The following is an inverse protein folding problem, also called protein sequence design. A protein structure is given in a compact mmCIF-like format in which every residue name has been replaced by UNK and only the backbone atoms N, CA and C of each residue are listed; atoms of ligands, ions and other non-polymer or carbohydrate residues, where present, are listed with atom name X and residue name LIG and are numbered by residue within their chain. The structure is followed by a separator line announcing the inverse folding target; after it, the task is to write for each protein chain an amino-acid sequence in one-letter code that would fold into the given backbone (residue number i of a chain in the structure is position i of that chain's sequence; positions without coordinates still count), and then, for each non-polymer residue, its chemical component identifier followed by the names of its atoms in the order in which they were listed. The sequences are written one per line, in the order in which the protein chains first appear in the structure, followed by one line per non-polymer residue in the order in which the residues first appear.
data_IF_860116029486
#
_entry.id   IF_860116029486
#
_cell.length_a   1.000
_cell.length_b   1.000
_cell.length_c   1.000
_cell.angle_alpha   90.00
_cell.angle_beta   90.00
_cell.angle_gamma   90.00
#
_symmetry.space_group_name_H-M   'P 1'
#
loop_
_entity.id
_entity.type
_entity.pdbx_description
1 polymer ?
#
# COMPACT_ATOMS: atom_id res chain seq x y z
N UNK A 1 11.63 -19.91 -22.14
CA UNK A 1 10.48 -19.60 -21.08
C UNK A 1 9.00 -18.98 -22.03
N UNK A 2 8.06 -19.52 -21.56
CA UNK A 2 7.04 -18.99 -22.04
C UNK A 2 6.71 -17.05 -21.99
N UNK A 3 6.23 -16.60 -23.05
CA UNK A 3 6.03 -15.12 -22.88
C UNK A 3 5.21 -15.13 -21.74
N UNK A 4 4.84 -14.03 -20.64
CA UNK A 4 4.11 -13.42 -19.88
C UNK A 4 3.78 -12.13 -20.44
N UNK A 5 2.08 -11.74 -20.52
CA UNK A 5 1.56 -10.49 -20.91
C UNK A 5 0.58 -10.42 -19.97
N UNK A 6 0.92 -8.88 -19.03
CA UNK A 6 -0.04 -8.13 -18.07
C UNK A 6 -0.27 -6.91 -18.55
N UNK A 7 -1.82 -6.71 -18.08
CA UNK A 7 -2.47 -5.66 -18.21
C UNK A 7 -1.57 -4.61 -17.52
N UNK A 8 -1.36 -3.23 -18.33
CA UNK A 8 -0.50 -2.08 -17.72
C UNK A 8 -1.61 -1.27 -17.70
N UNK A 9 -1.86 -0.87 -16.58
CA UNK A 9 -3.05 0.62 -16.01
C UNK A 9 -2.58 1.72 -16.71
N UNK A 10 -1.10 1.75 -17.04
CA UNK A 10 -0.72 3.29 -17.37
C UNK A 10 -1.09 3.25 -18.87
N UNK A 11 -1.08 2.56 -19.64
CA UNK A 11 -1.03 2.32 -20.81
C UNK A 11 -2.50 1.79 -21.59
N UNK A 12 -3.20 1.20 -20.47
CA UNK A 12 -4.45 0.36 -20.97
C UNK A 12 -4.88 -0.78 -21.84
N UNK A 13 -3.87 -1.36 -21.74
CA UNK A 13 -3.08 -2.51 -22.50
C UNK A 13 -2.90 -3.45 -22.45
N UNK A 14 -2.76 -4.75 -22.43
CA UNK A 14 -2.15 -5.92 -22.21
C UNK A 14 -0.66 -6.12 -22.77
N UNK A 15 0.42 -5.98 -22.17
CA UNK A 15 1.80 -5.80 -22.99
C UNK A 15 2.42 -6.90 -22.59
N UNK A 16 3.38 -7.46 -23.33
CA UNK A 16 4.80 -8.04 -23.20
C UNK A 16 5.52 -7.98 -21.89
N UNK A 17 5.01 -8.60 -21.11
CA UNK A 17 6.06 -8.16 -19.50
C UNK A 17 7.75 -8.36 -19.27
N UNK A 18 8.09 -7.35 -19.41
CA UNK A 18 9.97 -7.40 -19.66
C UNK A 18 10.05 -6.39 -18.16
N UNK A 19 11.11 -7.42 -17.80
CA UNK A 19 11.59 -7.08 -16.25
C UNK A 19 12.31 -5.85 -15.89
N UNK A 20 12.80 -4.71 -15.51
CA UNK A 20 13.72 -3.59 -15.51
C UNK A 20 15.23 -4.49 -15.29
N UNK A 21 15.34 -5.51 -14.43
CA UNK A 21 16.67 -6.25 -14.38
C UNK A 21 16.89 -7.88 -15.08
N UNK A 22 17.10 -8.20 -15.45
CA UNK A 22 17.25 -9.58 -16.35
C UNK A 22 17.49 -10.67 -14.81
N UNK A 23 16.06 -11.16 -15.14
CA UNK A 23 16.11 -12.47 -14.06
C UNK A 23 15.45 -11.44 -12.54
N UNK A 24 15.12 -10.88 -12.55
CA UNK A 24 14.89 -9.88 -11.19
C UNK A 24 13.77 -9.33 -11.00
N UNK A 25 12.63 -9.56 -10.16
CA UNK A 25 11.34 -8.76 -10.44
C UNK A 25 11.08 -8.26 -8.88
N UNK A 26 10.54 -7.06 -9.02
CA UNK A 26 10.16 -5.73 -7.92
C UNK A 26 8.39 -6.61 -8.00
N UNK A 27 8.22 -6.92 -6.69
CA UNK A 27 6.54 -7.32 -6.46
C UNK A 27 6.09 -6.22 -5.59
N UNK A 28 5.53 -5.65 -5.38
CA UNK A 28 4.72 -4.70 -4.23
C UNK A 28 2.86 -5.01 -4.19
N UNK A 29 2.22 -5.53 -3.23
CA UNK A 29 1.20 -5.69 -2.93
C UNK A 29 0.65 -4.77 -1.69
N UNK A 30 -0.36 -3.84 -1.96
CA UNK A 30 -0.95 -3.62 -0.35
C UNK A 30 -1.31 -4.59 0.34
N UNK A 31 -0.64 -4.54 1.99
CA UNK A 31 -1.11 -5.17 2.83
C UNK A 31 -2.25 -4.94 3.76
N UNK A 32 -2.54 -5.67 4.52
CA UNK A 32 -3.35 -5.40 5.59
C UNK A 32 -3.47 -4.40 6.71
N UNK A 33 -4.43 -3.39 6.81
CA UNK A 33 -5.17 -2.65 8.35
C UNK A 33 -5.13 -3.21 8.78
N UNK A 34 -4.41 -3.23 10.55
CA UNK A 34 -4.33 -4.33 11.68
C UNK A 34 -5.16 -3.61 12.74
N UNK A 35 -6.66 -3.52 12.32
CA UNK A 35 -8.06 -3.71 13.70
C UNK A 35 -8.90 -4.44 13.29
N UNK A 36 -8.97 -5.47 12.81
CA UNK A 36 -9.93 -5.99 12.68
C UNK A 36 -9.45 -7.41 11.91
N UNK A 37 -10.53 -8.76 12.22
CA UNK A 37 -10.22 -9.39 11.52
C UNK A 37 -10.11 -9.85 9.80
N UNK A 38 -9.27 -10.46 9.44
CA UNK A 38 -9.03 -10.40 7.67
C UNK A 38 -10.39 -10.78 7.28
N UNK A 39 -11.29 -10.54 6.23
CA UNK A 39 -12.27 -11.00 6.10
C UNK A 39 -12.14 -11.49 4.48
N UNK A 40 -13.38 -12.26 3.61
CA UNK A 40 -12.61 -13.03 2.33
C UNK A 40 -12.05 -11.85 1.71
N UNK A 41 -13.06 -10.75 1.52
CA UNK A 41 -12.63 -9.74 0.52
C UNK A 41 -10.82 -9.61 0.83
N UNK A 42 -10.28 -9.29 1.61
CA UNK A 42 -8.90 -9.56 1.88
C UNK A 42 -8.02 -10.57 1.23
N UNK A 43 -8.63 -11.57 1.99
CA UNK A 43 -7.99 -13.07 1.49
C UNK A 43 -7.90 -13.02 -0.36
N UNK A 44 -9.02 -12.73 -0.63
CA UNK A 44 -9.18 -12.66 -1.82
C UNK A 44 -7.77 -11.89 -3.02
N UNK A 45 -7.76 -10.95 -2.45
CA UNK A 45 -6.39 -10.20 -2.69
C UNK A 45 -5.22 -10.73 -2.78
N UNK A 46 -5.18 -11.74 -1.50
CA UNK A 46 -3.32 -12.22 -1.26
C UNK A 46 -3.51 -13.29 -1.76
N UNK A 47 -4.46 -14.32 -1.76
CA UNK A 47 -4.35 -15.73 -2.58
C UNK A 47 -4.18 -15.20 -4.28
N UNK A 48 -5.10 -14.21 -4.95
CA UNK A 48 -4.42 -13.81 -6.50
C UNK A 48 -3.20 -13.66 -6.02
N UNK A 49 -2.43 -12.79 -5.82
CA UNK A 49 -1.14 -12.49 -5.76
C UNK A 49 -0.22 -13.32 -5.26
N UNK A 50 -0.82 -14.12 -4.40
CA UNK A 50 0.04 -15.76 -4.15
C UNK A 50 0.07 -16.49 -5.61
N UNK A 51 -0.50 -16.65 -6.19
CA UNK A 51 -0.73 -16.91 -7.21
C UNK A 51 0.66 -16.10 -8.61
N UNK A 52 0.39 -15.15 -8.31
CA UNK A 52 1.05 -14.65 -9.37
C UNK A 52 2.51 -15.03 -8.80
N UNK A 53 2.90 -14.55 -7.46
CA UNK A 53 3.75 -15.01 -6.65
C UNK A 53 4.33 -15.91 -7.28
N UNK A 54 3.95 -17.42 -7.45
CA UNK A 54 4.27 -18.37 -7.58
C UNK A 54 4.59 -18.64 -9.22
N UNK A 55 3.47 -18.10 -9.84
CA UNK A 55 3.91 -18.20 -11.38
C UNK A 55 5.47 -17.79 -11.74
N UNK A 56 5.38 -16.50 -11.55
CA UNK A 56 6.39 -15.84 -11.53
C UNK A 56 7.83 -16.66 -11.18
N UNK A 57 8.03 -17.08 -9.83
CA UNK A 57 8.84 -18.24 -9.14
C UNK A 57 8.83 -19.51 -10.21
N UNK A 58 7.94 -19.95 -10.78
CA UNK A 58 7.70 -20.93 -11.83
C UNK A 58 8.62 -20.92 -13.27
N UNK A 59 8.72 -19.27 -13.22
CA UNK A 59 9.25 -18.98 -14.64
C UNK A 59 10.53 -18.63 -14.08
N UNK A 60 11.18 -19.25 -13.16
CA UNK A 60 12.84 -19.14 -12.60
C UNK A 60 13.18 -17.48 -12.33
N UNK A 61 12.09 -16.58 -12.83
CA UNK A 61 12.61 -15.32 -11.73
C UNK A 61 12.79 -15.29 -10.09
N UNK A 62 13.86 -14.53 -10.19
CA UNK A 62 14.11 -14.21 -8.54
C UNK A 62 13.35 -13.29 -8.31
N UNK A 63 11.97 -13.18 -7.12
CA UNK A 63 11.26 -12.33 -7.07
C UNK A 63 11.33 -11.63 -5.65
N UNK A 64 11.68 -10.51 -5.53
CA UNK A 64 11.59 -9.45 -4.32
C UNK A 64 10.11 -9.09 -4.32
N UNK A 65 9.15 -9.87 -3.34
CA UNK A 65 8.03 -9.40 -2.89
C UNK A 65 8.20 -9.09 -1.43
N UNK A 66 7.43 -7.66 -1.62
CA UNK A 66 7.39 -6.37 -0.81
C UNK A 66 5.31 -6.50 -0.25
N UNK A 67 5.39 -6.78 1.10
CA UNK A 67 3.82 -6.51 1.55
C UNK A 67 3.78 -5.30 2.19
N UNK A 68 3.37 -4.32 2.57
CA UNK A 68 3.45 -3.47 3.50
C UNK A 68 2.23 -4.44 4.73
N UNK A 69 2.27 -3.54 6.33
CA UNK A 69 1.65 -3.86 7.21
C UNK A 69 1.05 -2.77 7.83
N UNK A 70 -0.21 -2.27 7.60
CA UNK A 70 -0.74 -0.79 8.19
C UNK A 70 -0.42 -0.97 9.73
N UNK A 71 0.21 -0.36 10.72
CA UNK A 71 -0.08 -0.66 12.06
C UNK A 71 -0.26 0.78 12.54
N UNK A 72 -0.44 2.00 11.72
CA UNK A 72 -0.77 3.39 12.36
C UNK A 72 -1.49 3.74 11.19
N UNK A 73 -1.74 4.79 11.65
CA UNK A 73 -2.50 6.33 11.07
C UNK A 73 -3.91 5.82 9.41
N UNK A 74 -4.75 5.00 10.08
CA UNK A 74 -5.49 4.69 9.46
C UNK A 74 -7.03 5.21 9.79
N UNK A 75 -6.90 6.44 9.25
CA UNK A 75 -8.01 7.29 9.32
C UNK A 75 -8.97 6.77 8.45
N UNK A 76 -10.04 6.95 9.38
CA UNK A 76 -11.38 6.63 8.47
C UNK A 76 -12.29 8.17 8.55
N UNK A 77 -13.04 8.60 7.97
CA UNK A 77 -14.24 9.67 8.21
C UNK A 77 -15.24 8.93 8.08
N UNK A 78 -15.68 8.98 9.32
CA UNK A 78 -17.00 8.72 9.79
C UNK A 78 -17.72 10.04 10.69
N UNK A 79 -19.01 10.68 9.86
CA UNK A 79 -19.60 11.62 10.42
C UNK A 79 -18.67 13.21 10.28
N UNK A 80 -17.61 13.21 9.82
CA UNK A 80 -17.22 14.34 9.72
C UNK A 80 -16.43 14.71 10.44
N UNK A 81 -15.87 13.39 11.53
CA UNK A 81 -14.66 12.86 12.59
C UNK A 81 -13.40 12.15 11.43
N UNK A 82 -12.16 12.63 11.61
CA UNK A 82 -11.44 11.98 11.37
C UNK A 82 -10.69 10.92 12.57
N UNK A 83 -11.21 9.77 12.47
CA UNK A 83 -10.96 8.56 12.99
C UNK A 83 -9.68 7.42 13.09
N UNK A 84 -9.02 7.70 13.88
CA UNK A 84 -8.08 6.26 13.75
C UNK A 84 -8.73 4.95 14.16
N UNK A 85 -9.01 3.93 12.78
CA UNK A 85 -9.60 3.19 13.16
C UNK A 85 -8.74 2.25 14.06
N UNK A 86 -7.36 1.88 14.29
CA UNK A 86 -6.76 1.50 14.92
C UNK A 86 -6.66 1.55 16.80
N UNK A 87 -6.94 3.01 16.91
CA UNK A 87 -7.37 3.21 18.02
C UNK A 87 -9.03 3.40 18.64
N UNK A 88 -9.79 3.25 17.87
CA UNK A 88 -10.91 2.87 18.17
C UNK A 88 -10.95 1.27 18.24
N UNK A 89 -10.71 0.75 17.35
CA UNK A 89 -10.02 -0.77 17.90
C UNK A 89 -9.83 -1.54 19.35
N UNK A 90 -8.66 -0.62 19.80
CA UNK A 90 -8.16 -0.44 21.34
C UNK A 90 -9.05 -0.36 22.03
N UNK A 91 -9.72 1.20 21.86
CA UNK A 91 -10.88 1.56 22.98
C UNK A 91 -11.88 0.97 23.18
N UNK A 92 -12.44 0.01 21.98
CA UNK A 92 -13.78 -1.12 22.23
C UNK A 92 -12.93 -2.20 22.73
N UNK A 93 -11.92 -2.85 22.52
CA UNK A 93 -11.29 -3.78 22.66
C UNK A 93 -10.96 -3.59 24.37
N UNK A 94 -10.33 -2.52 24.73
CA UNK A 94 -10.01 -1.91 26.46
C UNK A 94 -8.51 -2.25 26.37
N UNK A 95 -7.89 -2.44 24.97
CA UNK A 95 -6.45 -2.53 24.85
C UNK A 95 -5.84 -1.67 24.38
N UNK A 96 -4.61 -1.94 24.51
CA UNK A 96 -3.53 -0.66 23.78
C UNK A 96 -3.30 -0.72 22.32
N UNK A 97 -3.32 0.25 21.38
CA UNK A 97 -3.08 0.60 20.17
C UNK A 97 -2.09 -0.70 19.30
N UNK A 98 -0.98 -0.91 20.46
CA UNK A 98 0.11 -2.31 19.97
C UNK A 98 -0.14 -3.42 20.22
N UNK A 99 -1.47 -3.39 21.09
CA UNK A 99 -1.24 -4.89 21.40
C UNK A 99 -2.84 -5.04 20.38
N UNK A 100 -3.44 -4.59 19.74
CA UNK A 100 -4.25 -4.53 18.88
C UNK A 100 -3.95 -5.16 17.46
N UNK A 101 -2.45 -4.51 17.10
CA UNK A 101 -2.17 -4.51 15.96
C UNK A 101 -1.24 -6.08 16.22
N UNK A 102 -1.06 -6.06 16.83
CA UNK A 102 -0.21 -7.76 17.44
C UNK A 102 -1.05 -8.47 16.92
N UNK A 103 -2.28 -8.70 18.28
CA UNK A 103 -3.32 -9.45 17.98
C UNK A 103 -3.72 -9.54 16.53
N UNK A 104 -4.20 -8.76 16.03
CA UNK A 104 -4.51 -9.35 14.30
C UNK A 104 -3.56 -9.26 14.09
N UNK A 105 -2.12 -8.79 13.49
CA UNK A 105 -1.11 -9.29 12.85
C UNK A 105 -1.22 -11.12 13.15
N UNK A 106 -1.42 -11.32 14.37
CA UNK A 106 -0.77 -12.47 14.65
C UNK A 106 -2.18 -13.98 13.54
N UNK A 107 -3.08 -13.24 14.43
CA UNK A 107 -4.30 -13.70 13.17
C UNK A 107 -4.50 -13.85 11.67
N UNK A 108 -3.50 -12.72 11.19
CA UNK A 108 -3.59 -13.14 9.85
C UNK A 108 -2.32 -13.29 9.29
N UNK A 109 -1.24 -13.90 9.94
CA UNK A 109 -0.43 -14.87 10.20
C UNK A 109 -0.61 -16.38 10.04
N UNK A 110 -1.61 -16.36 11.05
CA UNK A 110 -2.10 -17.61 10.88
C UNK A 110 -2.97 -17.80 9.62
N UNK A 111 -3.88 -17.01 9.29
CA UNK A 111 -4.90 -17.37 8.01
C UNK A 111 -4.31 -17.74 6.91
N UNK A 112 -2.84 -16.34 6.64
CA UNK A 112 -1.71 -16.91 5.53
C UNK A 112 -1.52 -18.35 5.97
N UNK A 113 -1.26 -18.80 6.68
CA UNK A 113 -0.61 -20.62 6.74
C UNK A 113 -1.67 -21.45 6.75
N UNK A 114 -2.78 -21.21 7.21
CA UNK A 114 -4.34 -22.15 6.44
C UNK A 114 -4.32 -22.14 5.25
N UNK A 115 -4.31 -21.25 4.43
CA UNK A 115 -4.47 -20.78 3.11
C UNK A 115 -2.84 -21.33 2.34
N UNK A 116 -2.00 -21.79 3.19
CA UNK A 116 -0.79 -22.19 2.46
C UNK A 116 -0.03 -20.77 1.61
N UNK A 117 -0.04 -19.57 1.75
CA UNK A 117 0.51 -18.41 0.90
C UNK A 117 1.88 -18.69 1.35
N UNK A 118 2.88 -18.06 0.20
CA UNK A 118 4.09 -18.04 0.42
C UNK A 118 4.12 -16.33 1.20
N UNK A 119 5.20 -16.86 2.15
CA UNK A 119 5.68 -15.43 2.47
C UNK A 119 6.39 -14.51 1.84
N UNK A 120 5.72 -13.12 1.92
CA UNK A 120 6.38 -11.56 1.55
C UNK A 120 7.99 -12.12 1.91
N UNK A 121 8.89 -11.28 0.83
CA UNK A 121 10.19 -11.23 1.05
C UNK A 121 10.50 -10.45 2.32
N UNK A 122 9.92 -9.38 2.56
CA UNK A 122 9.94 -8.41 3.56
C UNK A 122 8.28 -7.59 3.79
N UNK A 123 7.66 -7.35 4.89
CA UNK A 123 6.04 -6.83 5.33
C UNK A 123 7.27 -5.62 6.04
N UNK A 124 7.29 -4.62 5.30
CA UNK A 124 7.60 -3.65 6.36
C UNK A 124 6.37 -2.94 6.74
N UNK A 125 6.41 -2.23 8.44
CA UNK A 125 5.75 -1.32 9.16
C UNK A 125 5.18 -0.37 8.79
N UNK A 126 4.55 0.55 8.91
CA UNK A 126 4.47 2.28 8.61
C UNK A 126 5.49 2.96 9.91
N UNK A 127 4.90 2.11 10.82
CA UNK A 127 5.64 2.51 12.13
C UNK A 127 7.70 2.75 12.33
N UNK A 128 7.90 1.59 11.62
CA UNK A 128 9.20 1.13 11.60
C UNK A 128 10.02 2.09 10.32
N UNK A 129 8.87 2.73 9.44
CA UNK A 129 9.76 3.42 8.19
C UNK A 129 9.53 4.90 8.55
N UNK A 130 9.54 5.44 9.88
CA UNK A 130 8.82 7.05 10.45
C UNK A 130 9.94 7.79 9.61
N UNK A 131 11.20 7.52 9.57
CA UNK A 131 12.57 8.20 9.29
C UNK A 131 12.65 8.15 7.92
N UNK A 132 12.44 7.15 7.00
CA UNK A 132 12.13 7.13 5.14
C UNK A 132 11.54 8.06 5.09
N UNK A 133 9.89 7.95 5.58
CA UNK A 133 8.96 8.69 5.30
C UNK A 133 8.82 10.21 5.58
N UNK A 134 9.97 10.52 6.07
CA UNK A 134 10.40 12.12 6.98
C UNK A 134 11.41 12.31 5.61
N UNK A 135 12.35 11.72 5.40
CA UNK A 135 13.41 11.98 4.15
C UNK A 135 12.86 12.27 2.91
N UNK A 136 11.70 11.50 2.72
CA UNK A 136 10.94 12.02 1.40
C UNK A 136 10.11 13.30 1.46
N UNK A 137 9.39 13.45 2.54
CA UNK A 137 8.56 14.38 2.89
C UNK A 137 9.68 16.22 2.26
N UNK A 138 10.60 15.45 3.39
CA UNK A 138 11.90 16.90 2.96
C UNK A 138 12.32 17.14 1.59
N UNK A 139 12.45 16.28 1.01
CA UNK A 139 12.38 16.17 -0.41
C UNK A 139 11.85 16.91 -0.97
N UNK A 140 10.46 16.36 -1.24
CA UNK A 140 9.28 17.08 -1.69
C UNK A 140 9.20 18.59 -0.78
N UNK A 141 9.33 18.90 0.31
CA UNK A 141 9.26 20.45 0.94
C UNK A 141 10.73 21.20 -0.34
N UNK A 142 11.53 20.82 -0.56
CA UNK A 142 12.97 21.08 -1.12
C UNK A 142 12.68 21.20 -2.73
N UNK A 143 11.79 20.37 -3.07
CA UNK A 143 11.39 20.58 -4.79
C UNK A 143 10.21 21.22 -4.86
N UNK A 144 9.76 21.83 -3.89
CA UNK A 144 8.89 22.99 -3.21
C UNK A 144 7.03 22.57 -3.81
N UNK A 145 6.70 21.40 -3.83
CA UNK A 145 5.90 20.55 -3.59
C UNK A 145 4.82 20.40 -2.96
N UNK A 146 5.55 21.27 -1.60
CA UNK A 146 4.61 20.65 -0.16
C UNK A 146 4.90 21.89 0.21
N UNK A 147 4.18 21.98 1.30
CA UNK A 147 3.58 23.31 2.34
C UNK A 147 3.31 22.77 4.07
N UNK A 148 3.98 23.98 4.94
CA UNK A 148 2.96 23.86 6.49
C UNK A 148 2.03 24.65 6.80
N UNK A 149 1.19 24.20 7.16
CA UNK A 149 -0.06 24.72 7.72
C UNK A 149 -0.46 24.23 9.22
N UNK A 150 -1.00 25.18 9.94
CA UNK A 150 -0.84 24.42 10.98
C UNK A 150 -0.37 23.24 11.76
N UNK A 151 0.99 23.38 11.78
CA UNK A 151 1.88 22.10 12.05
C UNK A 151 1.70 20.96 10.62
N UNK A 152 0.80 20.59 10.21
CA UNK A 152 0.92 19.73 9.05
C UNK A 152 1.27 19.83 8.18
N UNK A 153 2.39 19.01 7.21
CA UNK A 153 2.72 19.17 6.10
C UNK A 153 1.79 18.98 4.78
N UNK A 154 1.72 19.83 3.83
CA UNK A 154 0.80 19.65 3.10
C UNK A 154 1.18 19.33 1.44
N UNK A 155 0.75 18.51 0.28
CA UNK A 155 1.38 17.71 -0.78
C UNK A 155 0.70 19.51 -2.31
N UNK A 156 1.39 20.36 -2.29
CA UNK A 156 0.61 21.23 -3.16
C UNK A 156 -0.25 20.94 -4.15
N UNK A 157 -0.59 20.18 -5.08
CA UNK A 157 -1.17 19.42 -6.14
C UNK A 157 -1.44 20.66 -6.85
N UNK A 158 -1.76 21.71 -6.86
CA UNK A 158 -2.16 22.70 -7.63
C UNK A 158 -0.85 23.25 -7.99
N UNK A 159 0.02 23.74 -7.38
CA UNK A 159 1.50 23.91 -7.43
C UNK A 159 1.91 22.65 -8.63
N UNK A 160 2.08 21.41 -8.49
CA UNK A 160 2.62 20.51 -9.08
C UNK A 160 1.80 20.19 -10.35
N UNK A 161 0.35 20.24 -10.68
CA UNK A 161 0.24 19.76 -12.10
C UNK A 161 0.71 21.20 -12.74
N UNK A 162 1.25 22.28 -12.54
CA UNK A 162 1.46 23.08 -13.40
C UNK A 162 2.74 22.91 -14.39
N UNK A 163 3.15 21.96 -13.90
CA UNK A 163 4.42 21.44 -14.61
C UNK A 163 4.51 19.78 -14.76
N UNK A 164 3.90 18.66 -13.79
CA UNK A 164 4.06 17.70 -14.12
C UNK A 164 2.39 17.09 -14.25
N UNK A 165 2.91 15.67 -14.88
CA UNK A 165 1.82 14.78 -15.03
C UNK A 165 1.08 14.39 -13.76
N UNK A 166 -0.60 15.01 -13.41
CA UNK A 166 -1.17 14.38 -12.51
C UNK A 166 -2.29 12.89 -12.35
N UNK A 167 -2.64 12.10 -11.95
CA UNK A 167 -3.71 11.28 -12.09
C UNK A 167 -3.51 10.23 -13.40
N UNK A 168 -2.37 10.44 -14.16
CA UNK A 168 -1.86 9.76 -15.39
C UNK A 168 -2.60 8.04 -15.26
N UNK A 169 -2.27 7.53 -14.11
CA UNK A 169 -2.48 6.19 -13.76
C UNK A 169 -4.07 5.73 -13.43
N UNK A 170 -4.44 6.25 -12.45
CA UNK A 170 -5.65 6.61 -11.95
C UNK A 170 -7.06 7.22 -13.19
N UNK A 171 -6.21 8.11 -13.93
CA UNK A 171 -7.37 8.39 -14.92
C UNK A 171 -8.25 9.64 -14.58
N UNK A 172 -8.00 10.04 -13.25
CA UNK A 172 -9.01 10.92 -12.81
C UNK A 172 -8.29 12.70 -12.96
N UNK A 173 -9.11 13.08 -13.08
CA UNK A 173 -8.99 14.92 -13.62
C UNK A 173 -9.46 15.77 -12.52
N UNK A 174 -8.65 16.68 -12.63
CA UNK A 174 -8.41 17.45 -11.36
C UNK A 174 -9.28 18.14 -10.77
N UNK A 175 -10.55 18.44 -11.77
CA UNK A 175 -11.02 19.34 -11.57
C UNK A 175 -12.57 18.05 -10.91
N UNK A 176 -12.31 17.02 -11.26
CA UNK A 176 -13.13 15.59 -10.68
C UNK A 176 -13.18 15.65 -9.03
N UNK A 177 -11.54 15.62 -8.62
CA UNK A 177 -11.11 15.32 -7.21
C UNK A 177 -10.98 17.17 -5.98
N UNK A 178 -10.85 18.14 -6.81
CA UNK A 178 -11.76 19.38 -6.46
C UNK A 178 -12.93 19.36 -6.10
N UNK A 179 -13.98 19.11 -6.72
CA UNK A 179 -15.63 18.84 -6.55
C UNK A 179 -15.68 17.84 -5.30
N UNK A 180 -14.90 16.89 -5.13
CA UNK A 180 -15.03 16.06 -3.94
C UNK A 180 -14.56 16.03 -2.47
N UNK A 181 -13.70 16.96 -2.85
CA UNK A 181 -13.40 18.15 -1.45
C UNK A 181 -14.01 18.99 -0.98
#
# INVERSE_FOLDING_TARGET
MSELFIYNTLTGKKEKFEPRHKGKIGMYVCGPTLYSEPHMGNLRTFINFDMIFRYLLHLGYQVKYVRNITDCGHITNSAGLELDSIGLAAKAEQMESLEIVYKYNSKFQDIQKAYNLLRPSIEPTATAHIQEQIEIIEKIMENGFAYVSNGTVYFDVNKYVKSNPYGVVSGRKIDELLNES
#
